data_IF_778707627042
#
_entry.id   IF_778707627042
#
_cell.length_a   1.000
_cell.length_b   1.000
_cell.length_c   1.000
_cell.angle_alpha   90.00
_cell.angle_beta   90.00
_cell.angle_gamma   90.00
#
_symmetry.space_group_name_H-M   'P 1'
#
loop_
_entity.id
_entity.type
_entity.pdbx_description
1 polymer ?
#
# COMPACT_ATOMS: atom_id res chain seq x y z
N UNK A 1 -13.37 3.29 -0.67
CA UNK A 1 -12.38 2.46 -1.87
C UNK A 1 -13.00 2.34 -2.93
N UNK A 2 -12.11 2.36 -4.30
CA UNK A 2 -12.32 2.91 -5.70
C UNK A 2 -12.55 1.91 -6.36
N UNK A 3 -10.80 0.57 -5.77
CA UNK A 3 -10.22 -0.62 -6.24
C UNK A 3 -9.77 -1.22 -5.20
N UNK A 4 -10.19 -2.39 -5.24
CA UNK A 4 -9.46 -3.60 -4.26
C UNK A 4 -8.17 -4.27 -4.33
N UNK A 5 -7.55 -4.90 -3.67
CA UNK A 5 -6.35 -5.43 -4.21
C UNK A 5 -6.43 -7.00 -4.80
N UNK A 6 -6.07 -7.01 -6.10
CA UNK A 6 -5.54 -8.31 -6.69
C UNK A 6 -4.64 -8.64 -6.93
N UNK A 7 -4.47 -9.79 -6.44
CA UNK A 7 -2.75 -10.38 -6.39
C UNK A 7 -2.54 -10.82 -7.98
N UNK A 8 -1.48 -10.08 -8.75
CA UNK A 8 -0.89 -10.45 -9.48
C UNK A 8 -0.38 -12.33 -9.94
N UNK A 9 -1.03 -13.06 -10.45
CA UNK A 9 -0.52 -14.45 -10.57
C UNK A 9 0.94 -14.61 -10.96
N UNK A 10 1.65 -13.66 -11.20
CA UNK A 10 2.80 -13.64 -11.38
C UNK A 10 3.83 -12.62 -11.05
N UNK A 11 4.69 -12.05 -10.36
CA UNK A 11 5.62 -10.80 -10.38
C UNK A 11 5.22 -9.96 -11.46
N UNK A 12 5.34 -10.00 -12.74
CA UNK A 12 5.38 -9.07 -13.58
C UNK A 12 3.77 -9.26 -14.31
N UNK A 13 2.78 -10.22 -14.04
CA UNK A 13 1.26 -9.81 -14.43
C UNK A 13 0.40 -8.99 -14.17
N UNK A 14 -0.49 -9.01 -14.99
CA UNK A 14 -1.58 -7.93 -14.63
C UNK A 14 -2.21 -8.16 -13.06
N UNK A 15 -2.57 -7.22 -12.68
CA UNK A 15 -3.18 -7.66 -11.25
C UNK A 15 -3.61 -6.18 -10.86
N UNK A 16 -3.66 -5.47 -9.70
CA UNK A 16 -3.71 -4.76 -9.10
C UNK A 16 -2.55 -4.60 -7.30
N UNK A 17 -1.64 -4.19 -7.64
CA UNK A 17 -0.82 -4.67 -6.45
C UNK A 17 -1.02 -3.15 -5.60
N UNK A 18 -1.69 -3.24 -5.26
CA UNK A 18 -2.50 -1.89 -3.94
C UNK A 18 -4.02 -1.70 -3.76
N UNK A 19 -4.33 -0.92 -3.44
CA UNK A 19 -5.52 -0.43 -3.57
C UNK A 19 -5.29 1.16 -3.99
N UNK A 20 -6.71 1.55 -4.01
CA UNK A 20 -7.22 2.71 -4.45
C UNK A 20 -8.21 2.92 -3.67
N UNK A 21 -7.75 4.33 -2.99
CA UNK A 21 -8.91 4.81 -1.85
C UNK A 21 -9.56 6.13 -2.18
N UNK A 22 -10.44 6.23 -2.53
CA UNK A 22 -11.45 7.64 -2.91
C UNK A 22 -10.30 8.89 -2.08
N UNK A 23 -10.40 9.58 -2.48
CA UNK A 23 -9.85 11.05 -1.77
C UNK A 23 -9.69 12.17 -2.43
N UNK A 24 -10.01 13.41 -1.43
CA UNK A 24 -10.23 14.75 -2.58
C UNK A 24 -9.30 15.26 -3.06
N UNK A 25 -8.82 15.71 -3.77
CA UNK A 25 -7.85 16.58 -4.43
C UNK A 25 -6.96 17.48 -3.16
N UNK A 26 -5.90 17.41 -3.19
CA UNK A 26 -5.12 18.25 -2.11
C UNK A 26 -5.66 17.44 -0.59
N UNK A 27 -6.50 16.26 -0.49
CA UNK A 27 -7.02 15.70 0.79
C UNK A 27 -5.53 15.09 1.29
N UNK A 28 -5.88 14.64 2.84
CA UNK A 28 -4.05 14.94 3.78
C UNK A 28 -4.14 12.87 3.34
N UNK A 29 -3.27 12.76 3.18
CA UNK A 29 -2.71 11.66 2.80
C UNK A 29 -1.93 11.15 4.43
N UNK A 30 -2.58 9.63 5.01
CA UNK A 30 -2.05 9.32 6.65
C UNK A 30 -1.33 8.34 6.79
N UNK A 31 -0.30 8.18 7.53
CA UNK A 31 0.46 7.17 8.26
C UNK A 31 -0.72 6.02 8.16
N UNK A 32 -0.54 5.32 7.77
CA UNK A 32 -1.39 3.48 8.30
C UNK A 32 -0.64 3.09 8.98
N UNK A 33 0.31 2.93 9.85
CA UNK A 33 1.21 2.57 10.69
C UNK A 33 2.47 3.51 10.71
N UNK A 34 3.13 2.76 11.96
CA UNK A 34 4.10 3.90 12.43
C UNK A 34 5.78 3.10 11.40
N UNK A 35 6.51 4.52 11.20
CA UNK A 35 7.92 3.81 10.60
C UNK A 35 8.55 5.19 10.05
N UNK A 36 9.05 4.90 9.14
CA UNK A 36 10.04 5.98 8.04
C UNK A 36 10.29 6.13 7.06
N UNK A 37 10.08 7.70 6.52
CA UNK A 37 10.17 7.93 5.00
C UNK A 37 11.46 7.37 4.51
N UNK A 38 11.46 6.56 3.88
CA UNK A 38 12.97 5.65 3.10
C UNK A 38 12.99 6.62 1.61
N UNK A 39 11.63 7.23 1.09
CA UNK A 39 11.67 7.80 -0.35
C UNK A 39 10.22 8.57 -0.45
N UNK A 40 10.78 10.02 -1.25
CA UNK A 40 10.19 10.76 -1.51
C UNK A 40 10.54 11.47 -2.52
N UNK A 41 10.08 11.27 -3.95
CA UNK A 41 10.24 11.81 -5.18
C UNK A 41 9.57 11.30 -6.12
N UNK A 42 9.98 12.31 -7.53
CA UNK A 42 8.95 12.14 -8.38
C UNK A 42 9.56 10.21 -9.58
N UNK A 43 8.84 9.26 -9.54
CA UNK A 43 8.75 8.46 -9.98
C UNK A 43 7.76 8.45 -11.47
N UNK A 44 8.84 8.55 -12.70
CA UNK A 44 8.01 8.54 -14.12
C UNK A 44 7.73 10.47 -14.18
N UNK A 45 6.24 10.35 -13.91
CA UNK A 45 5.45 11.67 -13.96
C UNK A 45 4.54 12.11 -12.50
N UNK A 46 4.87 11.22 -11.91
CA UNK A 46 4.49 11.72 -10.28
C UNK A 46 5.13 11.72 -9.15
N UNK A 47 4.56 11.96 -7.65
CA UNK A 47 5.66 12.03 -6.83
C UNK A 47 5.05 10.71 -5.91
N UNK A 48 5.77 10.21 -5.44
CA UNK A 48 5.84 8.57 -4.66
C UNK A 48 6.52 9.05 -3.15
N UNK A 49 5.30 8.78 -1.87
CA UNK A 49 6.10 8.71 -0.90
C UNK A 49 6.03 7.32 -0.40
N UNK A 50 7.38 6.57 0.42
CA UNK A 50 7.36 5.02 0.66
C UNK A 50 7.87 5.32 2.40
N UNK A 51 7.00 4.39 2.84
CA UNK A 51 7.00 4.47 4.43
C UNK A 51 8.09 3.04 4.46
N UNK A 52 9.15 2.69 5.38
CA UNK A 52 9.36 1.65 5.85
C UNK A 52 8.86 1.29 7.45
N UNK A 53 8.36 0.21 7.58
CA UNK A 53 7.85 -0.16 8.93
C UNK A 53 8.78 -1.29 9.46
N UNK A 54 8.91 -1.08 11.36
CA UNK A 54 9.48 -1.69 11.91
C UNK A 54 9.92 -3.56 11.43
N UNK A 55 8.39 -3.63 11.14
CA UNK A 55 8.30 -5.07 10.47
C UNK A 55 9.14 -5.30 9.34
N UNK A 56 9.73 -4.49 8.57
CA UNK A 56 10.22 -4.76 7.67
C UNK A 56 9.33 -4.62 6.22
N UNK A 57 7.76 -4.45 6.42
CA UNK A 57 7.02 -3.82 5.37
C UNK A 57 7.30 -2.63 4.90
N UNK A 58 6.79 -2.21 3.36
CA UNK A 58 6.93 -1.27 3.00
C UNK A 58 5.76 -0.55 2.12
N UNK A 59 5.42 0.69 2.71
CA UNK A 59 3.64 0.87 2.45
C UNK A 59 4.73 2.39 1.02
N UNK A 60 3.57 1.96 -0.05
CA UNK A 60 4.14 3.40 -1.24
C UNK A 60 2.85 4.03 -1.53
N UNK A 61 2.76 5.30 -1.51
CA UNK A 61 1.77 6.04 -1.84
C UNK A 61 1.32 7.08 -3.10
N UNK A 62 1.20 6.88 -3.51
CA UNK A 62 0.75 7.91 -5.30
C UNK A 62 -0.35 8.04 -5.90
N UNK A 63 -0.58 9.05 -6.42
CA UNK A 63 -0.08 10.23 -6.92
C UNK A 63 -0.16 11.05 -5.40
N UNK A 64 1.12 11.89 -5.00
CA UNK A 64 1.16 12.59 -3.87
C UNK A 64 1.63 13.76 -3.94
N UNK A 65 1.29 14.91 -3.00
CA UNK A 65 2.09 16.19 -3.44
C UNK A 65 2.43 16.52 -2.15
N UNK A 66 3.38 17.42 -2.16
CA UNK A 66 3.97 17.43 -0.31
C UNK A 66 4.60 16.87 0.51
N UNK A 67 5.38 15.93 0.00
CA UNK A 67 5.65 14.74 0.81
C UNK A 67 6.48 15.18 1.91
N UNK A 68 6.35 13.92 3.25
CA UNK A 68 7.19 14.66 4.38
C UNK A 68 8.61 14.43 3.65
N UNK A 69 9.78 14.69 4.46
CA UNK A 69 11.54 14.15 3.51
C UNK A 69 12.13 12.87 4.09
N UNK A 70 12.53 12.85 3.23
CA UNK A 70 13.55 11.28 3.31
C UNK A 70 14.27 11.21 4.98
N UNK A 71 13.80 10.11 5.72
CA UNK A 71 14.60 10.16 7.21
C UNK A 71 13.26 10.76 8.24
N UNK A 72 11.89 11.37 7.66
CA UNK A 72 10.94 11.62 8.48
C UNK A 72 10.45 10.34 9.35
N UNK A 73 10.50 10.49 10.87
CA UNK A 73 9.48 9.29 11.18
C UNK A 73 8.01 9.56 11.84
N UNK A 74 7.43 8.64 11.46
CA UNK A 74 6.15 8.89 11.66
C UNK A 74 4.92 7.81 12.32
N UNK A 75 3.88 8.00 13.45
CA UNK A 75 3.05 7.25 13.71
C UNK A 75 2.13 6.63 12.60
N UNK A 76 1.18 5.99 13.29
CA UNK A 76 -0.14 6.00 12.65
C UNK A 76 -1.12 7.31 12.74
N UNK A 77 -1.92 7.50 11.82
CA UNK A 77 -2.95 8.28 11.54
C UNK A 77 -1.95 9.74 11.46
N UNK A 78 0.05 10.10 11.40
CA UNK A 78 0.56 11.39 11.29
C UNK A 78 0.10 11.61 9.58
N UNK A 79 0.05 12.86 9.37
CA UNK A 79 -0.23 13.45 7.82
C UNK A 79 1.34 13.25 7.04
N UNK A 80 1.29 12.62 6.01
CA UNK A 80 2.83 12.28 5.75
C UNK A 80 2.74 12.84 4.00
N UNK A 81 1.71 13.61 3.69
CA UNK A 81 1.14 14.05 2.54
C UNK A 81 -0.04 14.63 2.21
N UNK A 82 0.09 15.32 0.53
CA UNK A 82 -1.24 15.54 0.10
C UNK A 82 -1.31 14.22 -0.86
N UNK A 83 -3.09 14.54 -1.32
CA UNK A 83 -2.98 13.66 -3.02
C UNK A 83 -2.75 14.87 -3.84
N UNK A 84 -2.22 14.39 -4.99
CA UNK A 84 -2.07 15.53 -5.71
C UNK A 84 -3.38 15.63 -6.69
N UNK A 85 -3.18 16.97 -7.01
CA UNK A 85 -4.85 17.80 -7.46
C UNK A 85 -4.89 17.45 -8.92
N UNK A 86 -3.72 17.16 -9.57
CA UNK A 86 -3.55 17.56 -11.07
C UNK A 86 -3.56 16.14 -11.60
N UNK A 87 -3.04 15.08 -10.83
CA UNK A 87 -2.92 13.80 -11.58
C UNK A 87 -3.65 12.61 -11.40
N UNK A 88 -4.95 12.22 -11.72
CA UNK A 88 -5.75 11.33 -11.24
C UNK A 88 -5.43 9.74 -12.01
N UNK A 89 -5.82 8.17 -11.40
CA UNK A 89 -6.03 7.11 -12.52
C UNK A 89 -7.08 6.87 -12.06
N UNK A 90 -7.97 7.15 -11.56
CA UNK A 90 -9.63 7.12 -11.09
C UNK A 90 -10.83 7.48 -11.50
N UNK A 91 -10.20 8.59 -12.81
CA UNK A 91 -11.86 9.14 -13.48
C UNK A 91 -13.39 8.78 -13.42
N UNK A 92 -13.80 9.22 -12.81
CA UNK A 92 -13.69 10.70 -13.18
C UNK A 92 -13.53 11.61 -11.73
N UNK A 93 -13.53 10.21 -10.52
CA UNK A 93 -12.88 10.81 -9.50
C UNK A 93 -11.07 10.89 -8.78
N UNK A 94 -10.79 11.50 -8.17
CA UNK A 94 -9.58 11.31 -7.47
C UNK A 94 -9.30 9.81 -6.51
N UNK A 95 -8.24 9.76 -6.36
CA UNK A 95 -8.13 8.41 -5.67
C UNK A 95 -6.46 8.41 -5.42
N UNK A 96 -5.82 7.92 -4.24
CA UNK A 96 -4.57 7.58 -3.61
C UNK A 96 -4.75 6.11 -4.25
N UNK A 97 -3.40 5.50 -4.87
CA UNK A 97 -3.28 4.18 -4.79
C UNK A 97 -2.16 3.74 -3.65
N UNK A 98 -2.10 2.81 -2.61
CA UNK A 98 -1.70 2.37 -1.74
C UNK A 98 -1.27 1.03 -2.00
N UNK A 99 0.17 0.92 -2.11
CA UNK A 99 0.41 -0.19 -2.15
C UNK A 99 1.21 -0.79 -0.94
N UNK A 100 1.30 -1.96 -0.74
CA UNK A 100 2.75 -2.54 0.78
C UNK A 100 2.86 -3.55 -0.26
N UNK A 101 4.59 -3.91 0.12
CA UNK A 101 5.61 -4.93 -0.31
C UNK A 101 6.00 -5.49 1.63
N UNK A 102 5.81 -6.67 1.40
CA UNK A 102 6.69 -7.35 2.73
C UNK A 102 7.53 -8.35 2.67
N UNK A 103 8.54 -8.65 3.23
CA UNK A 103 9.94 -9.92 2.92
C UNK A 103 9.04 -11.08 2.52
N UNK A 104 9.30 -11.54 1.57
CA UNK A 104 9.07 -12.36 1.26
C UNK A 104 9.79 -13.95 1.65
N UNK A 105 9.12 -14.95 2.19
CA UNK A 105 9.42 -16.12 2.77
C UNK A 105 11.20 -16.43 2.34
N UNK A 106 11.88 -16.55 3.35
CA UNK A 106 13.27 -17.40 3.07
C UNK A 106 14.12 -16.23 2.14
N UNK A 107 13.51 -14.94 2.07
CA UNK A 107 14.34 -13.58 1.67
C UNK A 107 15.33 -13.36 3.26
N UNK A 108 16.47 -13.60 3.29
CA UNK A 108 17.51 -12.85 4.34
C UNK A 108 18.00 -11.35 3.76
N UNK A 109 17.58 -10.92 2.27
CA UNK A 109 17.54 -9.31 2.26
C UNK A 109 16.61 -9.00 1.64
N UNK A 110 16.02 -7.95 2.43
CA UNK A 110 15.29 -7.49 2.28
C UNK A 110 14.75 -6.48 1.06
N UNK A 111 15.62 -6.27 0.19
CA UNK A 111 16.04 -5.53 -1.34
C UNK A 111 15.38 -6.23 -2.07
N UNK A 112 15.48 -7.67 -2.09
CA UNK A 112 15.51 -8.51 -3.29
C UNK A 112 13.88 -9.12 -3.11
N UNK A 113 13.87 -9.30 -2.34
CA UNK A 113 12.38 -10.51 -2.11
C UNK A 113 11.54 -9.85 -0.99
N UNK A 114 11.09 -9.14 -2.19
CA UNK A 114 9.25 -8.24 -1.57
C UNK A 114 8.47 -8.67 -2.82
N UNK A 115 7.59 -9.08 -1.83
CA UNK A 115 6.11 -9.77 -2.97
C UNK A 115 5.03 -8.40 -2.07
N UNK A 116 4.10 -8.20 -3.47
CA UNK A 116 2.68 -7.17 -2.38
C UNK A 116 1.82 -8.38 -2.17
N UNK A 117 1.31 -7.61 -1.24
CA UNK A 117 0.36 -8.18 -0.20
C UNK A 117 -0.83 -7.15 0.00
N UNK A 118 -1.83 -7.52 0.40
CA UNK A 118 -3.07 -6.82 0.49
C UNK A 118 -2.92 -5.47 1.59
N UNK A 119 -3.14 -4.20 1.29
CA UNK A 119 -2.64 -3.10 2.35
C UNK A 119 -3.40 -3.19 3.82
N UNK A 120 -4.89 -3.99 3.29
CA UNK A 120 -5.67 -3.67 4.46
C UNK A 120 -5.47 -4.56 5.62
N UNK A 121 -4.34 -5.20 5.29
CA UNK A 121 -4.20 -6.09 6.59
C UNK A 121 -3.29 -5.33 7.54
N UNK A 122 -2.62 -3.92 6.96
CA UNK A 122 -2.03 -3.43 8.11
C UNK A 122 -2.78 -2.79 9.41
N UNK A 123 -4.15 -2.40 8.54
CA UNK A 123 -5.31 -1.72 9.68
C UNK A 123 -5.90 -2.73 10.33
N UNK A 124 -5.66 -4.17 9.91
CA UNK A 124 -6.92 -4.81 10.78
C UNK A 124 -8.26 -4.88 10.44
N UNK A 125 -8.64 -4.35 9.01
CA UNK A 125 -9.28 -4.46 8.69
C UNK A 125 -10.12 -5.71 7.90
N UNK A 126 -9.12 -6.50 7.15
CA UNK A 126 -9.57 -7.69 7.20
C UNK A 126 -9.20 -8.75 8.34
N UNK A 127 -10.23 -9.40 8.64
CA UNK A 127 -10.32 -10.10 9.99
C UNK A 127 -9.20 -11.58 9.56
N UNK A 128 -9.01 -12.50 10.62
CA UNK A 128 -8.70 -13.07 10.22
C UNK A 128 -9.54 -14.63 9.35
N UNK A 129 -8.73 -15.31 8.31
CA UNK A 129 -9.69 -16.10 7.24
C UNK A 129 -10.01 -16.84 8.45
N UNK A 130 -11.65 -17.18 8.24
CA UNK A 130 -12.39 -18.55 9.31
C UNK A 130 -12.48 -19.11 8.35
N UNK A 131 -11.60 -20.33 8.26
CA UNK A 131 -12.04 -21.54 7.93
C UNK A 131 -13.68 -21.85 8.11
N UNK A 132 -14.05 -22.39 7.49
CA UNK A 132 -15.64 -22.78 7.62
C UNK A 132 -15.25 -23.98 7.37
N UNK A 133 -15.79 -25.07 8.22
CA UNK A 133 -15.75 -26.51 8.91
C UNK A 133 -16.00 -26.71 7.21
N UNK A 134 -15.38 -28.04 7.30
CA UNK A 134 -15.09 -28.99 5.43
C UNK A 134 -16.53 -30.07 5.99
N UNK A 135 -17.47 -29.95 5.30
CA UNK A 135 -18.68 -30.65 5.37
C UNK A 135 -18.49 -32.00 5.17
N UNK A 136 -19.10 -33.08 5.58
CA UNK A 136 -18.38 -34.47 5.57
C UNK A 136 -18.62 -34.70 4.00
N UNK A 137 -18.50 -33.73 2.91
CA UNK A 137 -18.14 -34.26 1.56
C UNK A 137 -17.07 -34.55 0.84
N UNK A 138 -16.46 -34.17 2.02
CA UNK A 138 -15.01 -34.31 1.45
C UNK A 138 -14.29 -35.04 1.94
N UNK A 139 -14.90 -36.00 2.49
CA UNK A 139 -14.34 -37.13 3.17
C UNK A 139 -13.92 -38.62 1.92
N UNK A 140 -13.27 -38.58 0.75
CA UNK A 140 -12.68 -39.46 -0.31
C UNK A 140 -11.40 -39.81 -0.37
#
# INVERSE_FOLDING_TARGET
MVRGFEKPAARWAAGHRGVDLALEAGGSVLAPYEGEVVFAGTVVDRQVLTLEHPDGRRSSFEPVSNPLPVGSRVQAGDAIAQLDSNIQHCAPSFCLHWGVREPAPGSETARRGLDYTNPLLLLGLEGPSVLLPIGDDFAA
#
